data_IF_096008561169
#
_entry.id   IF_096008561169
#
_cell.length_a   1.000
_cell.length_b   1.000
_cell.length_c   1.000
_cell.angle_alpha   90.00
_cell.angle_beta   90.00
_cell.angle_gamma   90.00
#
_symmetry.space_group_name_H-M   'P 1'
#
loop_
_entity.id
_entity.type
_entity.pdbx_description
1 polymer ?
#
# COMPACT_ATOMS: atom_id res chain seq x y z
N UNK A 1 -24.87 -50.22 -25.15
CA UNK A 1 -24.04 -48.73 -24.37
C UNK A 1 -24.01 -47.87 -25.52
N UNK A 2 -24.84 -46.81 -25.78
CA UNK A 2 -24.55 -45.57 -26.57
C UNK A 2 -24.85 -44.18 -25.41
N UNK A 3 -23.37 -43.73 -25.71
CA UNK A 3 -23.21 -42.53 -24.81
C UNK A 3 -23.38 -41.56 -26.19
N UNK A 4 -24.40 -40.44 -26.03
CA UNK A 4 -25.15 -39.44 -27.00
C UNK A 4 -24.27 -38.44 -26.18
N UNK A 5 -22.69 -37.88 -26.92
CA UNK A 5 -22.38 -36.84 -26.50
C UNK A 5 -22.78 -35.71 -26.75
N UNK A 6 -23.70 -34.94 -26.26
CA UNK A 6 -24.53 -33.84 -26.80
C UNK A 6 -23.51 -32.53 -26.88
N UNK A 7 -22.82 -32.14 -27.75
CA UNK A 7 -22.40 -31.04 -28.22
C UNK A 7 -23.14 -29.89 -27.61
N UNK A 8 -22.17 -28.68 -27.03
CA UNK A 8 -22.73 -27.72 -26.79
C UNK A 8 -23.23 -26.40 -27.87
N UNK A 9 -24.18 -26.29 -28.19
CA UNK A 9 -24.70 -25.13 -28.83
C UNK A 9 -23.64 -24.15 -29.20
N UNK A 10 -23.40 -23.72 -30.53
CA UNK A 10 -22.26 -22.32 -30.76
C UNK A 10 -22.54 -21.22 -30.11
N UNK A 11 -23.57 -20.75 -30.15
CA UNK A 11 -24.57 -19.26 -29.18
C UNK A 11 -23.82 -19.77 -27.96
N UNK A 12 -23.88 -20.62 -26.88
CA UNK A 12 -23.56 -20.62 -25.79
C UNK A 12 -21.27 -20.22 -25.30
N UNK A 13 -21.17 -21.16 -26.55
CA UNK A 13 -19.67 -20.84 -26.57
C UNK A 13 -19.07 -19.47 -26.39
N UNK A 14 -19.88 -18.92 -27.93
CA UNK A 14 -19.38 -17.47 -28.42
C UNK A 14 -19.75 -16.57 -27.17
N UNK A 15 -20.53 -16.42 -26.13
CA UNK A 15 -21.15 -15.81 -25.32
C UNK A 15 -19.88 -15.81 -24.50
N UNK A 16 -19.61 -17.32 -23.85
CA UNK A 16 -18.52 -17.04 -22.62
C UNK A 16 -17.22 -16.71 -22.92
N UNK A 17 -16.83 -16.68 -24.87
CA UNK A 17 -15.61 -15.95 -25.14
C UNK A 17 -15.84 -14.58 -24.87
N UNK A 18 -16.82 -13.85 -25.47
CA UNK A 18 -17.24 -12.66 -25.11
C UNK A 18 -17.11 -11.93 -24.13
N UNK A 19 -17.14 -13.09 -23.29
CA UNK A 19 -17.50 -12.73 -21.40
C UNK A 19 -16.08 -12.71 -20.64
N UNK A 20 -15.32 -13.49 -21.02
CA UNK A 20 -13.98 -13.97 -20.77
C UNK A 20 -12.58 -12.78 -21.76
N UNK A 21 -12.80 -12.17 -22.39
CA UNK A 21 -12.69 -11.00 -23.40
C UNK A 21 -12.98 -10.02 -22.46
N UNK A 22 -14.44 -9.82 -22.11
CA UNK A 22 -14.85 -8.54 -21.25
C UNK A 22 -14.52 -8.66 -19.96
N UNK A 23 -14.29 -9.10 -19.63
CA UNK A 23 -13.50 -9.33 -18.02
C UNK A 23 -11.97 -9.15 -18.22
N UNK A 24 -11.41 -9.85 -19.41
CA UNK A 24 -9.84 -9.42 -18.94
C UNK A 24 -9.49 -8.35 -19.40
N UNK A 25 -9.99 -7.81 -20.48
CA UNK A 25 -10.02 -6.32 -20.59
C UNK A 25 -10.39 -5.55 -19.05
N UNK A 26 -11.20 -5.52 -18.27
CA UNK A 26 -11.47 -4.95 -17.28
C UNK A 26 -10.76 -5.17 -16.09
N UNK A 27 -9.88 -6.47 -15.92
CA UNK A 27 -8.77 -6.70 -15.25
C UNK A 27 -7.41 -6.04 -15.44
N UNK A 28 -7.05 -5.93 -17.25
CA UNK A 28 -6.07 -5.32 -17.49
C UNK A 28 -5.61 -3.84 -17.30
N UNK A 29 -5.11 -3.91 -16.43
CA UNK A 29 -4.09 -2.71 -15.58
C UNK A 29 -3.31 -1.84 -16.59
N UNK A 30 -3.42 -0.84 -17.25
CA UNK A 30 -2.15 -0.32 -18.10
C UNK A 30 -0.86 -0.34 -17.74
N UNK A 31 -0.07 -1.10 -17.84
CA UNK A 31 1.22 -1.27 -17.52
C UNK A 31 1.86 -0.11 -17.54
N UNK A 32 2.16 1.22 -17.11
CA UNK A 32 2.93 2.10 -16.96
C UNK A 32 4.41 2.44 -17.83
N UNK A 33 4.53 3.04 -18.41
CA UNK A 33 6.16 2.80 -19.22
C UNK A 33 6.73 2.67 -18.09
N UNK A 34 8.04 1.46 -18.62
CA UNK A 34 8.96 1.12 -17.77
C UNK A 34 9.68 2.59 -17.16
N UNK A 35 9.58 2.98 -15.95
CA UNK A 35 10.68 3.65 -15.61
C UNK A 35 11.87 2.96 -15.88
N UNK A 36 12.60 3.93 -16.95
CA UNK A 36 14.14 3.64 -16.91
C UNK A 36 14.89 2.90 -16.09
N UNK A 37 15.45 1.71 -16.64
CA UNK A 37 16.44 1.15 -15.30
C UNK A 37 17.38 1.60 -14.11
N UNK A 38 16.71 1.78 -13.02
CA UNK A 38 17.76 2.75 -12.11
C UNK A 38 18.80 1.75 -11.57
N UNK A 39 19.50 1.90 -12.19
CA UNK A 39 20.96 1.37 -11.92
C UNK A 39 21.20 1.92 -10.42
N UNK A 40 20.97 1.19 -9.48
CA UNK A 40 21.16 1.58 -7.99
C UNK A 40 22.28 2.15 -8.01
N UNK A 41 22.29 3.22 -6.99
CA UNK A 41 23.58 4.42 -7.33
C UNK A 41 24.30 3.58 -5.74
N UNK A 42 24.27 3.09 -5.57
CA UNK A 42 25.75 2.43 -4.16
C UNK A 42 24.55 2.49 -3.43
N UNK A 43 23.32 1.97 -3.58
CA UNK A 43 22.44 1.74 -2.53
C UNK A 43 22.85 0.59 -1.86
N UNK A 44 22.34 0.36 -0.50
CA UNK A 44 22.44 -1.25 0.19
C UNK A 44 21.46 -2.11 -0.47
N UNK A 45 21.37 -3.30 -0.74
CA UNK A 45 20.73 -4.16 -1.29
C UNK A 45 19.41 -3.94 -0.58
N UNK A 46 18.32 -4.36 -1.33
CA UNK A 46 16.64 -4.40 -1.05
C UNK A 46 17.24 -5.44 -0.14
N UNK A 47 16.43 -5.83 1.31
CA UNK A 47 16.84 -7.46 2.42
C UNK A 47 15.29 -7.49 1.82
N UNK A 48 14.90 -9.00 1.33
CA UNK A 48 14.19 -9.05 1.76
C UNK A 48 14.06 -10.02 3.08
N UNK A 49 12.70 -10.28 3.89
CA UNK A 49 12.63 -10.81 4.72
C UNK A 49 12.49 -9.90 6.01
N UNK A 50 11.87 -9.28 6.32
CA UNK A 50 11.73 -8.08 7.16
C UNK A 50 10.84 -8.25 8.33
N UNK A 51 10.96 -9.44 8.80
CA UNK A 51 9.78 -9.89 9.49
C UNK A 51 9.47 -9.69 11.07
N UNK A 52 10.72 -9.22 11.61
CA UNK A 52 10.85 -8.13 12.53
C UNK A 52 9.74 -6.84 12.57
N UNK A 53 9.97 -5.96 11.04
CA UNK A 53 9.66 -5.04 10.69
C UNK A 53 7.98 -4.77 10.62
N UNK A 54 7.18 -5.66 10.05
CA UNK A 54 6.24 -6.52 9.99
C UNK A 54 5.61 -6.68 11.41
N UNK A 55 6.56 -7.53 11.91
CA UNK A 55 6.05 -8.09 13.20
C UNK A 55 5.79 -6.87 14.10
N UNK A 56 6.80 -5.87 14.33
CA UNK A 56 6.24 -4.36 14.98
C UNK A 56 5.44 -3.43 14.88
N UNK A 57 4.63 -3.63 13.67
CA UNK A 57 3.76 -3.10 12.78
C UNK A 57 2.50 -3.88 13.56
N UNK A 58 2.49 -5.31 13.29
CA UNK A 58 1.30 -6.21 13.29
C UNK A 58 1.03 -5.94 15.23
N UNK A 59 2.30 -6.09 15.86
CA UNK A 59 1.73 -6.12 17.67
C UNK A 59 1.46 -4.77 17.66
N UNK A 60 2.02 -2.78 16.67
CA UNK A 60 1.18 -1.84 17.53
C UNK A 60 -0.31 -2.17 16.81
N UNK A 61 -1.04 -2.90 15.69
CA UNK A 61 -1.86 -2.36 15.27
C UNK A 61 -2.92 -3.56 16.12
N UNK A 62 -2.07 -4.57 16.79
CA UNK A 62 -3.05 -5.50 17.91
C UNK A 62 -3.28 -4.43 18.84
N UNK A 63 -2.22 -3.72 19.57
CA UNK A 63 -2.36 -2.78 20.96
C UNK A 63 -3.61 -1.69 20.73
N UNK A 64 -3.50 -1.03 19.26
CA UNK A 64 -4.41 -0.23 19.42
C UNK A 64 -5.77 -0.96 19.00
N UNK A 65 -5.96 -2.30 18.50
CA UNK A 65 -7.09 -2.87 18.43
C UNK A 65 -7.87 -2.97 19.64
N UNK A 66 -7.20 -3.52 20.26
CA UNK A 66 -7.33 -4.15 22.18
C UNK A 66 -7.58 -2.63 23.38
N UNK A 67 -6.61 -1.52 23.02
CA UNK A 67 -6.84 -0.35 23.74
C UNK A 67 -8.24 0.11 23.66
N UNK A 68 -8.68 -0.17 21.85
CA UNK A 68 -10.10 0.32 21.61
C UNK A 68 -9.91 1.74 21.01
N UNK A 69 -10.50 2.52 20.35
CA UNK A 69 -10.36 3.58 19.69
C UNK A 69 -10.82 4.59 20.61
N UNK A 70 -11.27 5.06 21.53
CA UNK A 70 -11.08 5.39 22.85
C UNK A 70 -9.91 5.85 23.08
N UNK A 71 -8.97 5.03 23.62
CA UNK A 71 -8.12 5.09 24.18
C UNK A 71 -6.77 5.48 23.36
N UNK A 72 -6.76 6.09 22.43
CA UNK A 72 -5.60 6.30 21.51
C UNK A 72 -5.33 7.88 21.62
N UNK A 73 -5.39 8.36 22.25
CA UNK A 73 -4.58 9.51 22.88
C UNK A 73 -3.25 9.72 22.27
N UNK A 74 -2.42 8.38 22.54
CA UNK A 74 -1.65 8.32 21.45
C UNK A 74 -1.48 8.70 20.35
N UNK A 75 -2.36 9.05 19.51
CA UNK A 75 -2.50 8.92 18.22
C UNK A 75 -1.89 10.37 17.99
N UNK A 76 -2.28 11.65 18.77
CA UNK A 76 -2.00 13.15 18.02
C UNK A 76 -0.43 13.65 17.66
N UNK A 77 0.38 12.72 19.10
CA UNK A 77 1.76 12.89 18.80
C UNK A 77 2.43 12.41 17.69
N UNK A 78 1.70 10.94 16.90
CA UNK A 78 2.20 10.30 16.25
C UNK A 78 1.59 11.03 15.13
N UNK A 79 0.50 11.71 14.41
CA UNK A 79 0.54 12.47 13.61
C UNK A 79 1.27 13.70 13.60
N UNK A 80 1.41 14.37 14.92
CA UNK A 80 2.14 15.51 14.96
C UNK A 80 3.56 15.27 13.89
N UNK A 81 4.31 13.99 14.61
CA UNK A 81 5.47 13.68 13.61
C UNK A 81 5.30 13.29 12.55
N UNK A 82 4.68 12.69 12.16
CA UNK A 82 3.89 12.78 10.46
C UNK A 82 3.93 13.68 9.62
N UNK A 83 2.91 14.48 10.10
CA UNK A 83 2.85 15.34 9.15
C UNK A 83 4.24 16.50 9.32
N UNK A 84 5.40 16.90 10.41
CA UNK A 84 6.59 17.41 10.71
C UNK A 84 7.38 16.48 9.17
N UNK A 85 7.72 15.06 9.26
CA UNK A 85 8.25 14.50 8.54
C UNK A 85 7.97 14.52 7.29
N UNK A 86 6.27 14.79 7.17
CA UNK A 86 6.18 15.40 5.56
C UNK A 86 6.35 16.75 5.30
N UNK A 87 6.47 17.82 6.05
CA UNK A 87 6.78 18.64 5.66
C UNK A 87 8.22 18.74 5.69
N UNK A 88 9.33 18.14 6.10
CA UNK A 88 10.72 17.75 5.73
C UNK A 88 10.65 17.62 4.64
N UNK A 89 10.05 16.49 4.21
CA UNK A 89 10.10 16.60 2.71
C UNK A 89 9.66 16.94 1.70
N UNK A 90 8.86 17.64 1.84
CA UNK A 90 8.36 18.22 1.21
C UNK A 90 8.46 19.96 0.69
N UNK A 91 9.42 20.31 1.78
CA UNK A 91 10.13 21.60 1.78
C UNK A 91 11.62 21.46 1.29
N UNK A 92 12.39 20.60 1.39
CA UNK A 92 13.43 20.05 0.96
C UNK A 92 13.93 20.62 -0.63
N UNK A 93 14.20 21.16 -1.04
CA UNK A 93 14.95 21.46 -2.60
C UNK A 93 15.28 20.94 -3.03
N UNK A 94 16.20 19.52 -2.98
CA UNK A 94 16.74 18.13 -3.01
C UNK A 94 17.10 16.80 -1.84
N UNK A 95 16.12 16.21 -2.74
CA UNK A 95 16.58 14.61 -1.71
C UNK A 95 17.38 13.67 -2.22
N UNK A 96 18.79 13.23 -1.46
CA UNK A 96 19.23 12.11 -2.02
C UNK A 96 18.39 10.60 -1.69
N UNK A 97 18.76 9.81 -2.28
CA UNK A 97 18.00 8.19 -2.51
C UNK A 97 18.05 7.74 -0.78
N UNK A 98 19.01 8.28 -0.18
CA UNK A 98 19.47 7.63 1.47
C UNK A 98 19.29 8.87 2.10
N UNK A 99 19.08 9.61 1.81
CA UNK A 99 18.04 11.15 3.06
C UNK A 99 17.63 10.45 4.26
N UNK A 100 18.21 10.71 5.38
CA UNK A 100 17.56 10.22 6.58
C UNK A 100 15.80 10.40 6.86
N UNK A 101 15.85 11.84 6.51
CA UNK A 101 14.54 12.23 5.98
C UNK A 101 13.17 11.07 5.30
N UNK A 102 13.86 10.68 4.40
CA UNK A 102 12.81 9.40 3.83
C UNK A 102 12.61 8.32 4.64
N UNK A 103 13.86 8.21 5.48
CA UNK A 103 13.59 6.89 6.56
C UNK A 103 12.88 7.06 7.78
N UNK A 104 12.65 8.90 7.64
CA UNK A 104 11.95 9.05 9.48
C UNK A 104 10.73 8.81 8.57
N UNK A 105 10.14 9.59 7.48
CA UNK A 105 8.66 9.63 6.79
C UNK A 105 8.16 8.26 6.44
N UNK A 106 8.88 7.38 6.08
CA UNK A 106 8.82 5.76 5.89
C UNK A 106 8.05 5.52 7.44
N UNK A 107 9.08 5.67 8.25
CA UNK A 107 8.76 4.94 9.31
C UNK A 107 7.48 5.12 10.03
N UNK A 108 7.35 6.84 9.92
CA UNK A 108 6.47 7.18 10.74
C UNK A 108 4.85 6.47 9.79
N UNK A 109 4.92 7.19 8.42
CA UNK A 109 3.79 6.90 7.99
C UNK A 109 3.06 5.01 7.67
N UNK A 110 4.01 4.41 8.03
CA UNK A 110 3.67 3.45 7.98
C UNK A 110 3.48 2.94 10.03
N UNK A 111 3.96 3.01 10.50
CA UNK A 111 4.04 3.34 12.27
C UNK A 111 2.09 3.62 12.30
N UNK A 112 1.98 5.09 12.08
CA UNK A 112 0.47 5.58 12.05
C UNK A 112 -0.60 5.36 11.26
N UNK A 113 -0.01 4.50 10.16
CA UNK A 113 -0.60 3.78 8.87
C UNK A 113 -1.92 2.37 9.76
N UNK A 114 -0.39 1.33 10.28
CA UNK A 114 -0.99 0.65 11.33
C UNK A 114 -1.78 0.93 12.60
N UNK A 115 -1.86 2.23 13.31
CA UNK A 115 -2.92 2.45 13.99
C UNK A 115 -4.69 2.95 13.47
N UNK A 116 -3.98 3.63 12.27
CA UNK A 116 -5.38 3.78 11.78
C UNK A 116 -6.01 2.79 11.10
N UNK A 117 -5.07 2.05 10.71
CA UNK A 117 -5.88 0.61 10.27
C UNK A 117 -6.51 -0.16 11.46
N UNK A 118 -6.18 0.00 12.40
CA UNK A 118 -6.87 -0.39 13.82
C UNK A 118 -8.29 0.88 14.32
N UNK A 119 -8.63 1.44 13.99
CA UNK A 119 -8.94 2.71 14.32
C UNK A 119 -9.12 3.79 13.00
N UNK A 120 -9.96 3.65 12.21
CA UNK A 120 -9.96 4.71 10.98
C UNK A 120 -10.43 6.05 11.47
N UNK A 121 -10.83 6.51 12.52
CA UNK A 121 -11.50 7.78 13.16
C UNK A 121 -10.80 9.46 12.31
N UNK A 122 -9.57 8.97 11.91
CA UNK A 122 -8.61 9.83 11.20
C UNK A 122 -8.27 9.45 9.94
N UNK A 123 -8.85 8.53 9.30
CA UNK A 123 -8.13 7.70 8.60
C UNK A 123 -8.31 9.03 6.95
N UNK A 124 -8.56 10.00 7.10
CA UNK A 124 -8.87 10.92 5.90
C UNK A 124 -7.85 11.75 6.11
N UNK A 125 -7.66 12.19 7.24
CA UNK A 125 -6.49 13.04 7.40
C UNK A 125 -5.05 12.19 7.41
N UNK A 126 -4.64 11.25 7.19
CA UNK A 126 -4.10 10.31 7.37
C UNK A 126 -3.52 10.20 6.01
N UNK A 127 -5.02 9.45 4.83
CA UNK A 127 -4.88 9.58 3.61
C UNK A 127 -4.29 11.24 2.81
N UNK A 128 -4.71 12.27 3.31
CA UNK A 128 -4.31 13.66 2.67
C UNK A 128 -2.86 14.08 3.14
N UNK A 129 -2.28 13.48 4.11
CA UNK A 129 -1.17 13.46 4.73
C UNK A 129 0.23 12.46 3.99
N UNK A 130 -0.37 11.41 3.31
CA UNK A 130 0.26 9.74 2.33
C UNK A 130 0.04 10.43 1.18
N UNK A 131 -1.11 11.03 0.43
CA UNK A 131 -0.81 11.71 -0.79
C UNK A 131 -0.26 13.13 -0.96
N UNK A 132 0.14 13.93 -0.15
CA UNK A 132 1.02 14.78 0.00
C UNK A 132 2.67 14.07 0.06
N UNK A 133 2.88 13.13 0.70
CA UNK A 133 4.21 12.45 0.81
C UNK A 133 4.41 11.64 -0.95
N UNK A 134 3.52 11.31 -1.56
CA UNK A 134 3.63 11.16 -2.85
C UNK A 134 4.50 12.16 -3.93
#
# INVERSE_FOLDING_TARGET
>A
MTESSARPAPRRAAGALLGVVLLGALLAVPSGAPSGDVTPSSGRPFVWDRDTTYEALQYRFEAARTAGCSGVAATDSAFVGLTSAVDAVSSAAALSVGAPSLDSLEHRLFTVGAIVAACPARQAEYLALAAQAR
#
